data_IF_937643848758
#
_entry.id   IF_937643848758
#
_cell.length_a   1.000
_cell.length_b   1.000
_cell.length_c   1.000
_cell.angle_alpha   90.00
_cell.angle_beta   90.00
_cell.angle_gamma   90.00
#
_symmetry.space_group_name_H-M   'P 1'
#
loop_
_entity.id
_entity.type
_entity.pdbx_description
1 polymer ?
#
# COMPACT_ATOMS: atom_id res chain seq x y z
N UNK A 1 -18.23 30.13 -6.98
CA UNK A 1 -17.81 29.07 -6.17
C UNK A 1 -17.02 28.77 -5.58
N UNK A 2 -16.75 28.02 -4.04
CA UNK A 2 -15.73 27.71 -3.93
C UNK A 2 -14.80 26.89 -4.46
N UNK A 3 -13.51 26.59 -5.19
CA UNK A 3 -12.46 25.69 -5.62
C UNK A 3 -12.80 23.92 -5.42
N UNK A 4 -13.10 23.20 -5.99
CA UNK A 4 -13.57 22.08 -5.41
C UNK A 4 -11.61 21.45 -4.92
N UNK A 5 -11.47 21.02 -3.64
CA UNK A 5 -10.86 20.62 -3.16
C UNK A 5 -10.23 19.23 -3.34
N UNK A 6 -9.24 18.39 -3.71
CA UNK A 6 -8.77 16.74 -3.17
C UNK A 6 -7.60 17.01 -2.77
N UNK A 7 -7.64 15.78 -1.39
CA UNK A 7 -6.04 15.14 -1.04
C UNK A 7 -5.67 14.28 -1.16
N UNK A 8 -4.71 14.25 -2.33
CA UNK A 8 -4.24 12.47 -2.74
C UNK A 8 -2.55 12.80 -1.39
N UNK A 9 -2.82 11.51 -0.79
CA UNK A 9 -2.36 10.71 0.24
C UNK A 9 -1.25 9.78 -0.37
N UNK A 10 -0.28 9.69 0.00
CA UNK A 10 0.88 8.75 0.13
C UNK A 10 -0.04 7.59 0.92
N UNK A 11 0.58 6.48 0.73
CA UNK A 11 0.60 5.40 2.34
C UNK A 11 2.08 4.94 3.24
N UNK A 12 2.84 4.42 2.32
CA UNK A 12 4.17 4.14 3.23
C UNK A 12 4.90 5.24 3.38
N UNK A 13 5.45 5.45 4.98
CA UNK A 13 5.73 6.47 5.55
C UNK A 13 5.29 7.86 5.97
N UNK A 14 3.63 7.97 5.17
CA UNK A 14 2.63 8.85 5.26
C UNK A 14 1.62 8.21 6.21
N UNK A 15 0.45 7.28 5.49
CA UNK A 15 -0.53 7.18 6.25
C UNK A 15 0.00 6.14 7.33
N UNK A 16 1.14 4.93 6.84
CA UNK A 16 1.65 4.60 8.26
C UNK A 16 2.83 5.06 8.43
N UNK A 17 3.32 4.93 9.67
CA UNK A 17 4.54 5.29 10.57
C UNK A 17 5.75 5.17 9.55
N UNK A 18 6.11 3.92 8.94
CA UNK A 18 7.17 3.31 8.47
C UNK A 18 6.82 3.06 7.08
N UNK A 19 7.81 2.24 6.15
CA UNK A 19 8.00 1.54 5.02
C UNK A 19 8.02 0.58 5.39
N UNK A 20 6.22 -0.02 4.67
CA UNK A 20 5.67 -1.38 5.10
C UNK A 20 5.95 -1.79 3.98
N UNK A 21 5.52 -1.54 3.00
CA UNK A 21 5.93 -2.24 1.41
C UNK A 21 7.42 -3.02 0.88
N UNK A 22 8.24 -2.11 1.24
CA UNK A 22 9.96 -2.15 1.56
C UNK A 22 9.95 -3.49 2.34
N UNK A 23 9.52 -3.29 3.34
CA UNK A 23 9.54 -4.44 4.49
C UNK A 23 8.81 -5.85 4.39
N UNK A 24 7.65 -5.89 3.25
CA UNK A 24 6.77 -7.00 2.96
C UNK A 24 8.08 -7.63 2.00
N UNK A 25 8.46 -7.17 0.81
CA UNK A 25 9.44 -6.95 -0.32
C UNK A 25 10.42 -7.79 0.41
N UNK A 26 11.27 -7.49 1.47
CA UNK A 26 12.18 -8.21 2.30
C UNK A 26 11.93 -9.54 3.20
N UNK A 27 10.81 -9.33 3.61
CA UNK A 27 10.64 -10.76 4.41
C UNK A 27 9.81 -11.59 3.30
N UNK A 28 9.48 -11.50 2.19
CA UNK A 28 8.46 -12.48 1.63
C UNK A 28 9.87 -12.87 0.03
N UNK A 29 10.71 -12.12 -0.31
CA UNK A 29 11.28 -12.11 -1.18
C UNK A 29 13.20 -11.73 -0.79
N UNK A 30 13.52 -12.09 0.52
CA UNK A 30 14.86 -11.47 0.52
C UNK A 30 16.19 -11.42 -0.38
N UNK A 31 16.89 -12.50 -0.83
CA UNK A 31 17.99 -12.64 -1.66
C UNK A 31 17.36 -12.07 -3.05
N UNK A 32 16.38 -12.00 -3.48
CA UNK A 32 15.93 -10.95 -5.05
C UNK A 32 16.06 -9.10 -4.45
N UNK A 33 15.42 -9.55 -3.32
CA UNK A 33 15.07 -7.51 -2.93
C UNK A 33 17.00 -7.38 -2.54
N UNK A 34 17.83 -8.38 -2.40
CA UNK A 34 19.30 -8.16 -2.14
C UNK A 34 20.05 -7.55 -3.30
N UNK A 35 19.58 -8.25 -4.50
CA UNK A 35 20.20 -8.38 -5.45
C UNK A 35 19.54 -7.44 -5.98
N UNK A 36 18.17 -6.88 -6.50
CA UNK A 36 17.62 -5.64 -6.67
C UNK A 36 17.46 -4.41 -6.44
N UNK A 37 17.23 -4.23 -5.21
CA UNK A 37 17.08 -2.84 -4.54
C UNK A 37 18.09 -2.10 -4.82
N UNK A 38 19.64 -2.72 -4.74
CA UNK A 38 20.88 -1.71 -4.90
C UNK A 38 20.58 -1.17 -6.73
N UNK A 39 20.46 -2.18 -7.45
CA UNK A 39 19.92 -1.75 -8.61
C UNK A 39 19.65 -0.24 -9.20
N UNK A 40 17.78 -1.12 -8.87
CA UNK A 40 17.21 0.10 -8.36
C UNK A 40 17.71 1.70 -7.83
N UNK A 41 17.84 1.41 -6.51
CA UNK A 41 18.79 2.80 -5.84
C UNK A 41 20.20 3.47 -6.95
N UNK A 42 20.65 2.73 -7.82
CA UNK A 42 21.83 2.99 -8.60
C UNK A 42 20.90 3.47 -10.01
N UNK A 43 19.56 2.92 -9.85
CA UNK A 43 18.87 3.73 -11.62
C UNK A 43 19.57 2.68 -12.65
N UNK A 44 20.40 1.80 -12.37
CA UNK A 44 20.30 0.53 -13.47
C UNK A 44 19.35 -0.20 -13.85
N UNK A 45 18.24 -0.30 -13.23
CA UNK A 45 16.78 -1.38 -12.71
C UNK A 45 15.56 -0.06 -12.38
N UNK A 46 14.70 -0.01 -13.42
CA UNK A 46 13.74 0.74 -12.96
C UNK A 46 12.72 0.05 -11.80
N UNK A 47 12.34 0.89 -10.93
CA UNK A 47 11.60 0.38 -10.15
C UNK A 47 10.13 -0.01 -9.97
N UNK A 48 9.62 0.45 -11.36
CA UNK A 48 8.53 -0.80 -11.85
C UNK A 48 9.03 -2.02 -12.41
N UNK A 49 10.18 -2.36 -12.81
CA UNK A 49 10.27 -3.48 -13.81
C UNK A 49 11.38 -4.54 -11.86
N UNK A 50 12.02 -3.78 -11.38
CA UNK A 50 12.67 -4.40 -10.17
C UNK A 50 11.69 -4.78 -9.16
N UNK A 51 10.53 -4.42 -8.80
CA UNK A 51 9.28 -4.41 -7.57
C UNK A 51 8.77 -5.48 -8.56
N UNK A 52 8.02 -5.62 -9.77
CA UNK A 52 7.55 -6.81 -10.63
C UNK A 52 8.08 -7.97 -10.60
N UNK A 53 9.76 -7.81 -10.91
CA UNK A 53 10.46 -9.56 -10.91
C UNK A 53 10.35 -9.93 -9.23
N UNK A 54 10.28 -8.80 -8.13
CA UNK A 54 10.35 -9.55 -7.03
C UNK A 54 9.16 -9.91 -6.39
N UNK A 55 7.85 -9.02 -7.11
CA UNK A 55 6.47 -9.38 -6.71
C UNK A 55 6.14 -11.03 -7.57
N UNK A 56 6.66 -10.84 -8.65
CA UNK A 56 6.07 -12.34 -9.35
C UNK A 56 7.10 -13.73 -8.89
N UNK A 57 8.33 -13.42 -7.99
CA UNK A 57 8.65 -14.15 -7.28
C UNK A 57 8.28 -15.37 -6.23
N UNK A 58 7.24 -14.41 -5.61
CA UNK A 58 6.88 -14.86 -4.24
C UNK A 58 5.35 -15.38 -4.67
N UNK A 59 5.42 -16.98 -3.77
CA UNK A 59 4.73 -17.91 -4.01
C UNK A 59 3.22 -17.27 -3.99
N UNK A 60 2.08 -17.58 -4.69
CA UNK A 60 0.78 -16.76 -4.51
C UNK A 60 0.02 -17.94 -2.88
N UNK A 61 0.49 -19.04 -2.78
CA UNK A 61 0.46 -19.40 -1.38
C UNK A 61 0.44 -18.83 -0.48
N UNK A 62 1.57 -17.39 0.17
CA UNK A 62 1.91 -16.82 0.80
C UNK A 62 1.35 -15.43 1.16
N UNK A 63 0.18 -15.59 0.18
CA UNK A 63 -0.90 -14.45 0.06
C UNK A 63 -1.69 -13.72 1.40
N UNK A 64 -2.28 -14.80 2.09
CA UNK A 64 -2.51 -14.67 3.11
C UNK A 64 -1.54 -14.36 4.53
N UNK A 65 -0.43 -14.53 4.46
CA UNK A 65 1.00 -13.95 5.55
C UNK A 65 1.01 -12.88 5.15
N UNK A 66 1.24 -12.20 3.92
CA UNK A 66 0.83 -10.80 3.39
C UNK A 66 -0.18 -10.31 3.99
N UNK A 67 -1.33 -10.54 4.01
CA UNK A 67 -2.54 -9.81 4.50
C UNK A 67 -1.98 -9.76 6.34
N UNK A 68 -1.31 -10.97 6.74
CA UNK A 68 -1.31 -10.76 8.19
C UNK A 68 0.40 -9.70 7.99
N UNK A 69 0.72 -9.64 7.78
CA UNK A 69 1.93 -8.89 7.73
C UNK A 69 1.49 -7.38 7.94
N UNK A 70 0.13 -7.01 6.82
CA UNK A 70 -0.12 -5.44 6.56
C UNK A 70 -1.34 -5.61 7.92
N UNK A 71 -1.88 -6.42 8.64
CA UNK A 71 -3.06 -6.33 9.74
C UNK A 71 -1.96 -5.77 11.14
N UNK A 72 -0.75 -6.31 11.03
CA UNK A 72 0.17 -5.67 11.81
C UNK A 72 0.75 -4.51 11.94
N UNK A 73 0.62 -3.41 11.14
CA UNK A 73 1.22 -2.17 10.14
C UNK A 73 0.35 -0.95 10.94
N UNK A 74 0.62 -0.55 11.98
CA UNK A 74 -0.39 0.74 12.51
C UNK A 74 -0.03 1.94 11.67
N UNK A 75 -1.22 2.37 11.72
CA UNK A 75 -1.67 3.90 11.21
C UNK A 75 -1.03 5.27 11.83
N UNK A 76 -0.63 6.00 10.94
CA UNK A 76 -0.18 7.29 12.00
C UNK A 76 -0.58 8.33 13.02
N UNK A 77 -0.74 8.29 13.73
CA UNK A 77 -1.70 8.98 14.75
C UNK A 77 -2.27 10.35 14.20
N UNK A 78 -2.98 10.70 14.30
CA UNK A 78 -3.73 12.11 13.75
C UNK A 78 -4.70 11.56 12.54
N UNK A 79 -4.30 10.46 11.27
CA UNK A 79 -4.88 10.21 10.20
C UNK A 79 -5.89 9.82 10.42
N UNK A 80 -6.89 9.14 11.55
CA UNK A 80 -8.35 9.63 11.60
C UNK A 80 -9.22 10.80 11.57
N UNK A 81 -8.23 11.86 12.47
CA UNK A 81 -8.62 13.12 12.58
C UNK A 81 -8.85 13.98 11.68
N UNK A 82 -7.94 13.56 10.64
CA UNK A 82 -7.54 13.96 9.06
C UNK A 82 -8.56 14.21 8.37
N UNK A 83 -9.18 12.78 8.22
CA UNK A 83 -10.17 12.13 7.38
C UNK A 83 -11.62 13.01 8.30
N UNK A 84 -11.55 13.14 9.65
CA UNK A 84 -12.70 13.83 10.21
C UNK A 84 -12.76 15.10 9.65
N UNK A 85 -11.91 15.96 9.58
CA UNK A 85 -11.54 17.09 8.91
C UNK A 85 -11.86 17.56 7.27
N UNK A 86 -11.35 16.50 6.61
CA UNK A 86 -11.68 16.17 5.02
C UNK A 86 -13.22 16.17 5.07
N UNK A 87 -14.09 15.36 5.71
CA UNK A 87 -15.06 14.85 5.49
C UNK A 87 -16.25 16.07 5.91
N UNK A 88 -15.72 17.07 7.00
CA UNK A 88 -16.68 18.14 7.57
C UNK A 88 -16.60 18.82 6.61
N UNK A 89 -15.37 19.05 5.12
CA UNK A 89 -15.15 19.98 4.40
C UNK A 89 -15.68 19.31 3.13
N UNK A 90 -15.87 18.45 3.52
CA UNK A 90 -16.38 17.80 1.51
C UNK A 90 -15.45 17.35 0.51
N UNK A 91 -14.48 17.62 1.56
CA UNK A 91 -13.22 17.03 0.45
C UNK A 91 -12.76 15.93 0.64
N UNK A 92 -12.33 15.18 -0.81
CA UNK A 92 -12.33 13.64 -1.57
C UNK A 92 -10.73 13.53 -0.67
N UNK A 93 -10.77 12.47 0.09
CA UNK A 93 -9.16 12.05 0.43
C UNK A 93 -8.82 10.73 -0.45
N UNK A 94 -7.94 10.50 -0.77
CA UNK A 94 -7.75 9.45 -2.00
C UNK A 94 -6.82 8.91 -2.01
N UNK A 95 -5.73 7.79 -1.83
CA UNK A 95 -4.67 7.20 -1.85
C UNK A 95 -3.95 7.37 -2.95
N UNK A 96 -2.63 7.22 -2.98
CA UNK A 96 -1.65 6.78 -4.06
C UNK A 96 -0.61 6.40 -3.74
N UNK A 97 -0.66 5.13 -3.95
CA UNK A 97 0.50 4.26 -3.01
C UNK A 97 1.32 3.14 -4.52
N UNK A 98 2.61 2.96 -4.24
CA UNK A 98 3.88 2.38 -4.92
C UNK A 98 3.44 0.87 -4.87
N UNK A 99 2.83 0.61 -3.11
CA UNK A 99 2.56 -0.71 -2.81
C UNK A 99 1.45 -1.68 -2.99
N UNK A 100 1.42 -2.39 -2.50
CA UNK A 100 -0.21 -3.73 -3.27
C UNK A 100 -1.36 -2.88 -2.53
N UNK A 101 -2.57 -2.76 -3.25
CA UNK A 101 -3.68 -2.70 -3.08
C UNK A 101 -4.15 -3.33 -1.74
N UNK A 102 -4.35 -4.04 -1.70
CA UNK A 102 -4.60 -5.03 -0.75
C UNK A 102 -3.83 -5.26 0.58
N UNK A 103 -2.76 -3.95 0.88
CA UNK A 103 -1.84 -3.66 2.02
C UNK A 103 -2.49 -2.46 2.26
N UNK A 104 -2.92 -1.59 1.74
CA UNK A 104 -3.55 -0.71 1.73
C UNK A 104 -5.04 -0.68 2.61
N UNK A 105 -5.66 -1.57 1.54
CA UNK A 105 -7.26 -2.03 1.74
C UNK A 105 -6.96 -2.44 3.49
N UNK A 106 -6.40 -3.38 3.76
CA UNK A 106 -6.18 -4.32 4.82
C UNK A 106 -5.84 -3.67 6.54
N UNK A 107 -4.85 -2.13 5.90
CA UNK A 107 -4.59 -1.36 6.94
C UNK A 107 -5.64 -0.67 7.42
N UNK A 108 -6.31 0.30 6.38
CA UNK A 108 -7.33 1.24 6.50
C UNK A 108 -8.86 0.55 6.79
N UNK A 109 -8.68 -0.88 6.55
CA UNK A 109 -9.81 -1.49 7.27
C UNK A 109 -10.25 -1.50 8.37
N UNK A 110 -8.74 -1.59 9.07
CA UNK A 110 -8.78 -1.69 10.96
C UNK A 110 -8.27 -0.74 11.56
N UNK A 111 -7.48 0.50 10.36
CA UNK A 111 -8.45 1.75 11.07
C UNK A 111 -9.74 2.32 11.58
N UNK A 112 -9.22 3.58 12.42
CA UNK A 112 -10.52 4.31 13.05
C UNK A 112 -11.09 3.74 14.29
N UNK A 113 -12.03 4.80 15.22
CA UNK A 113 -12.37 3.94 16.30
C UNK A 113 -13.38 2.51 15.65
N UNK A 114 -13.08 1.77 17.27
CA UNK A 114 -14.20 0.77 17.48
C UNK A 114 -15.57 0.23 16.19
N UNK A 115 -15.48 -0.18 15.26
CA UNK A 115 -16.53 -0.79 14.48
C UNK A 115 -16.46 -0.02 13.54
N UNK A 116 -15.88 1.49 13.39
CA UNK A 116 -15.92 2.61 11.74
C UNK A 116 -13.99 2.35 10.90
N UNK A 117 -14.19 1.57 10.14
CA UNK A 117 -13.43 1.85 9.14
C UNK A 117 -13.12 2.55 8.31
N UNK A 118 -11.88 3.15 8.66
CA UNK A 118 -11.29 4.62 7.57
C UNK A 118 -11.68 4.17 6.05
N UNK A 119 -11.36 2.39 5.61
CA UNK A 119 -11.43 2.06 4.24
C UNK A 119 -12.69 2.83 3.69
N UNK A 120 -13.65 2.70 4.20
CA UNK A 120 -14.99 3.26 3.65
C UNK A 120 -15.40 4.65 3.46
N UNK A 121 -13.93 5.40 3.98
CA UNK A 121 -14.05 7.03 4.19
C UNK A 121 -13.25 7.79 3.38
N UNK A 122 -12.21 6.69 2.62
CA UNK A 122 -11.38 6.80 1.34
C UNK A 122 -11.86 6.81 -0.02
N UNK A 123 -12.22 7.95 -0.84
CA UNK A 123 -13.10 8.16 -1.85
C UNK A 123 -12.58 7.23 -3.44
N UNK A 124 -10.93 7.01 -3.00
CA UNK A 124 -10.05 6.40 -4.44
C UNK A 124 -9.55 5.56 -4.00
N UNK A 125 -8.28 4.21 -4.20
CA UNK A 125 -6.71 3.93 -3.97
C UNK A 125 -6.68 3.51 -5.29
N UNK A 126 -5.20 3.98 -5.67
CA UNK A 126 -4.55 3.95 -6.52
C UNK A 126 -3.41 2.90 -6.24
N UNK A 127 -3.02 1.96 -6.24
CA UNK A 127 -2.07 0.86 -5.87
C UNK A 127 -1.74 -0.27 -6.93
N UNK A 128 -0.95 -1.28 -6.46
CA UNK A 128 -0.69 -2.34 -7.78
C UNK A 128 -1.83 -3.07 -7.04
N UNK A 129 -2.53 -4.00 -8.07
CA UNK A 129 -3.10 -5.07 -8.08
C UNK A 129 -2.40 -6.40 -8.35
N UNK A 130 -2.45 -7.67 -7.55
CA UNK A 130 -1.63 -8.97 -7.68
C UNK A 130 -2.72 -10.07 -8.36
N UNK A 131 -2.72 -10.54 -8.86
CA UNK A 131 -3.60 -12.02 -8.76
C UNK A 131 -2.91 -13.65 -8.20
N UNK A 132 -3.58 -14.14 -7.48
CA UNK A 132 -2.87 -15.22 -6.63
C UNK A 132 -3.14 -15.88 -7.46
N UNK A 133 -3.81 -16.45 -8.32
CA UNK A 133 -4.56 -17.93 -9.29
C UNK A 133 -3.38 -18.56 -9.88
N UNK A 134 -1.82 -18.26 -9.92
CA UNK A 134 -0.68 -18.89 -10.51
C UNK A 134 0.04 -19.27 -8.89
N UNK A 135 0.55 -20.09 -9.99
CA UNK A 135 1.90 -20.77 -8.65
C UNK A 135 2.61 -19.33 -7.99
N UNK A 136 2.89 -18.11 -8.91
CA UNK A 136 3.58 -16.95 -8.48
C UNK A 136 2.62 -16.21 -8.48
N UNK A 137 2.62 -14.63 -7.44
CA UNK A 137 2.05 -13.50 -7.68
C UNK A 137 1.89 -12.96 -8.71
N UNK A 138 0.98 -12.54 -9.71
CA UNK A 138 1.11 -12.00 -10.53
C UNK A 138 0.81 -10.06 -10.67
N UNK A 139 1.34 -9.39 -11.41
CA UNK A 139 1.41 -8.15 -11.40
C UNK A 139 -0.13 -7.75 -12.59
N UNK A 140 -0.90 -6.95 -12.03
CA UNK A 140 -1.88 -6.48 -13.28
C UNK A 140 -1.07 -5.15 -13.32
N UNK A 141 -0.40 -5.06 -14.54
CA UNK A 141 -0.30 -3.84 -14.88
C UNK A 141 -1.20 -3.49 -16.14
N UNK A 142 -2.37 -1.82 -15.65
CA UNK A 142 -2.25 -1.28 -16.83
C UNK A 142 -1.29 -0.47 -17.38
#
# INVERSE_FOLDING_TARGET
MKPKRVVFCDFDGTITAQETFVGMLKEFAPDLCQQLMPKMYARQLTLRAGVRQILESIPSALYPEILAYSQSQPTRPGLEQLIDFLDSQGVPFIVVSGGLRVMVETVLSQAGKEGDSLLGRVAAIYAVDVETTDEFLRVKSE
#
